data_IF_068786386010
#
_entry.id   IF_068786386010
#
_cell.length_a   1.000
_cell.length_b   1.000
_cell.length_c   1.000
_cell.angle_alpha   90.00
_cell.angle_beta   90.00
_cell.angle_gamma   90.00
#
_symmetry.space_group_name_H-M   'P 1'
#
loop_
_entity.id
_entity.type
_entity.pdbx_description
1 polymer ?
#
# COMPACT_ATOMS: atom_id res chain seq x y z
N UNK A 1 6.32 9.68 31.36
CA UNK A 1 7.11 8.39 30.67
C UNK A 1 8.40 8.05 30.42
N UNK A 2 8.55 7.03 30.30
CA UNK A 2 10.37 6.41 30.01
C UNK A 2 10.06 6.26 28.86
N UNK A 3 11.48 6.77 27.36
CA UNK A 3 10.88 6.18 26.71
C UNK A 3 11.55 4.88 26.45
N UNK A 4 11.12 3.78 25.81
CA UNK A 4 11.71 2.61 25.37
C UNK A 4 12.95 2.98 25.07
N UNK A 5 13.82 3.51 24.58
CA UNK A 5 15.65 3.81 24.03
C UNK A 5 15.89 4.19 25.44
N UNK A 6 15.57 4.69 26.38
CA UNK A 6 16.26 5.61 27.71
C UNK A 6 16.27 4.24 28.75
N UNK A 7 15.92 2.96 28.12
CA UNK A 7 15.90 1.81 29.19
C UNK A 7 17.36 1.28 29.12
N UNK A 8 18.50 1.01 30.80
CA UNK A 8 19.67 0.31 30.08
C UNK A 8 19.70 -1.08 29.44
N UNK A 9 18.61 -1.55 29.70
CA UNK A 9 18.77 -3.04 28.95
C UNK A 9 18.51 -2.71 27.52
N UNK A 10 18.21 -1.55 26.89
CA UNK A 10 18.27 -1.46 25.30
C UNK A 10 19.58 -1.34 24.46
N UNK A 11 19.52 -1.94 22.93
CA UNK A 11 18.26 -2.67 22.44
C UNK A 11 17.72 -3.50 22.70
N UNK A 12 17.92 -4.67 24.07
CA UNK A 12 18.00 -5.85 24.62
C UNK A 12 16.37 -5.77 24.94
N UNK A 13 14.97 -5.83 24.12
CA UNK A 13 13.68 -5.30 24.24
C UNK A 13 13.36 -6.86 25.16
N UNK A 14 12.78 -6.43 26.22
CA UNK A 14 11.76 -7.51 27.00
C UNK A 14 10.46 -7.10 27.18
N UNK A 15 9.73 -8.18 26.45
CA UNK A 15 8.03 -7.85 26.63
C UNK A 15 7.64 -9.26 27.21
N UNK A 16 6.56 -9.40 27.58
CA UNK A 16 5.81 -10.54 28.45
C UNK A 16 4.59 -11.17 26.97
N UNK A 17 5.03 -11.88 26.50
CA UNK A 17 4.84 -12.73 25.26
C UNK A 17 3.17 -13.02 25.34
N UNK A 18 2.41 -13.57 26.57
CA UNK A 18 1.23 -13.73 27.11
C UNK A 18 0.47 -12.53 26.77
N UNK A 19 0.75 -11.68 26.97
CA UNK A 19 0.38 -10.05 26.92
C UNK A 19 -0.44 -9.90 25.13
N UNK A 20 0.41 -10.48 24.51
CA UNK A 20 0.10 -10.11 23.07
C UNK A 20 -0.65 -11.52 22.34
N UNK A 21 -0.45 -12.38 23.03
CA UNK A 21 -0.89 -13.86 22.52
C UNK A 21 -2.46 -13.71 21.56
N UNK A 22 -3.17 -13.14 22.91
CA UNK A 22 -4.64 -13.54 21.92
C UNK A 22 -4.29 -12.93 20.68
N UNK A 23 -3.95 -11.42 20.66
CA UNK A 23 -3.75 -10.13 19.21
C UNK A 23 -2.95 -10.86 17.95
N UNK A 24 -1.49 -11.68 18.61
CA UNK A 24 -1.14 -12.41 17.50
C UNK A 24 -1.76 -13.38 16.92
N UNK A 25 -2.69 -14.21 17.92
CA UNK A 25 -3.58 -15.70 16.94
C UNK A 25 -4.62 -14.63 16.17
N UNK A 26 -4.96 -13.40 16.43
CA UNK A 26 -5.94 -12.69 15.63
C UNK A 26 -5.66 -12.85 14.71
N UNK A 27 -4.27 -12.12 14.42
CA UNK A 27 -3.80 -11.52 13.37
C UNK A 27 -2.95 -12.34 12.51
N UNK A 28 -3.11 -13.59 12.70
CA UNK A 28 -2.45 -14.91 12.13
C UNK A 28 -3.78 -15.06 11.40
N UNK A 29 -4.95 -15.54 12.09
CA UNK A 29 -6.23 -15.94 11.79
C UNK A 29 -6.18 -14.85 10.78
N UNK A 30 -6.50 -13.78 10.99
CA UNK A 30 -7.09 -12.77 9.86
C UNK A 30 -6.33 -12.98 8.82
N UNK A 31 -4.75 -12.92 8.95
CA UNK A 31 -3.79 -12.88 7.79
C UNK A 31 -4.16 -13.97 6.80
N UNK A 32 -4.02 -15.25 7.23
CA UNK A 32 -4.06 -16.38 6.68
C UNK A 32 -6.11 -16.47 6.32
N UNK A 33 -7.26 -15.84 6.53
CA UNK A 33 -7.90 -15.60 5.41
C UNK A 33 -7.61 -14.96 4.46
N UNK A 34 -6.71 -13.39 4.32
CA UNK A 34 -6.33 -12.90 3.54
C UNK A 34 -5.72 -13.02 2.46
N UNK A 35 -4.86 -13.83 2.77
CA UNK A 35 -3.77 -14.95 1.49
C UNK A 35 -4.62 -15.72 1.14
N UNK A 36 -5.74 -16.12 1.60
CA UNK A 36 -6.38 -17.23 1.04
C UNK A 36 -7.46 -16.76 0.23
N UNK A 37 -7.87 -15.33 0.75
CA UNK A 37 -8.45 -14.67 -0.51
C UNK A 37 -7.78 -14.02 -1.69
N UNK A 38 -6.76 -13.52 -1.59
CA UNK A 38 -6.12 -12.82 -2.40
C UNK A 38 -5.64 -14.12 -3.53
N UNK A 39 -5.38 -15.33 -3.36
CA UNK A 39 -5.42 -16.28 -4.17
C UNK A 39 -6.78 -17.02 -5.70
N UNK A 40 -8.35 -15.77 -5.25
CA UNK A 40 -8.73 -16.00 -6.07
C UNK A 40 -8.71 -14.72 -6.56
N UNK A 41 -8.15 -13.64 -6.46
CA UNK A 41 -8.22 -12.70 -7.60
C UNK A 41 -7.65 -12.97 -8.60
N UNK A 42 -8.42 -12.31 -9.91
CA UNK A 42 -7.89 -12.09 -11.35
C UNK A 42 -6.65 -11.40 -11.41
N UNK A 43 -5.65 -11.36 -11.84
CA UNK A 43 -4.32 -10.42 -12.28
C UNK A 43 -5.32 -8.88 -12.18
N UNK A 44 -6.13 -8.59 -12.95
CA UNK A 44 -6.26 -7.33 -13.14
C UNK A 44 -7.33 -7.27 -11.72
N UNK A 45 -7.94 -7.94 -10.67
CA UNK A 45 -8.29 -7.21 -9.73
C UNK A 45 -7.14 -7.03 -8.68
N UNK A 46 -6.04 -7.97 -8.64
CA UNK A 46 -4.84 -7.92 -8.06
C UNK A 46 -3.79 -6.68 -8.13
N UNK A 47 -4.28 -6.03 -9.43
CA UNK A 47 -3.38 -5.03 -9.89
C UNK A 47 -3.99 -3.51 -9.41
N UNK A 48 -5.54 -3.60 -9.21
CA UNK A 48 -6.34 -3.06 -8.70
C UNK A 48 -5.85 -2.59 -7.44
N UNK A 49 -6.45 -3.86 -6.45
CA UNK A 49 -6.08 -4.01 -5.26
C UNK A 49 -5.32 -3.43 -4.73
N UNK A 50 -3.76 -3.32 -5.41
CA UNK A 50 -2.80 -3.03 -5.37
C UNK A 50 -2.57 -1.20 -5.20
N UNK A 51 -3.03 -0.82 -6.68
CA UNK A 51 -3.03 0.48 -6.71
C UNK A 51 -3.93 1.27 -5.56
N UNK A 52 -4.94 0.49 -5.58
CA UNK A 52 -6.04 0.92 -4.71
C UNK A 52 -5.27 1.47 -3.01
N UNK A 53 -4.82 -0.21 -2.37
CA UNK A 53 -4.30 0.37 -1.35
C UNK A 53 -2.91 1.16 -1.04
N UNK A 54 -2.10 1.27 -2.19
CA UNK A 54 -0.65 2.26 -2.12
C UNK A 54 -1.06 3.64 -2.39
N UNK A 55 -2.33 4.08 -2.86
CA UNK A 55 -3.07 5.21 -2.98
C UNK A 55 -3.67 5.73 -1.85
N UNK A 56 -4.24 4.89 -1.03
CA UNK A 56 -4.97 5.22 0.06
C UNK A 56 -3.77 5.39 1.16
N UNK A 57 -2.82 4.39 0.85
CA UNK A 57 -1.72 4.60 2.14
C UNK A 57 -0.80 6.08 1.93
N UNK A 58 -0.83 6.42 0.62
CA UNK A 58 -0.08 8.04 0.31
C UNK A 58 -0.78 9.18 1.03
N UNK A 59 -2.08 8.77 0.45
CA UNK A 59 -2.96 9.99 1.14
C UNK A 59 -3.25 10.23 2.60
N UNK A 60 -3.41 8.91 3.18
CA UNK A 60 -3.34 8.79 4.69
C UNK A 60 -1.86 9.12 5.26
N UNK A 61 -0.61 8.77 4.84
CA UNK A 61 0.64 9.22 5.45
C UNK A 61 0.86 10.41 5.44
N UNK A 62 0.70 11.46 4.09
CA UNK A 62 0.89 12.58 4.07
C UNK A 62 0.07 13.33 4.91
N UNK A 63 -1.44 13.37 4.92
CA UNK A 63 -2.29 13.82 6.10
C UNK A 63 -2.19 13.76 7.16
N UNK A 64 -1.49 13.17 7.80
CA UNK A 64 -0.48 13.06 9.10
C UNK A 64 0.74 14.15 8.92
N UNK A 65 1.24 14.55 8.10
CA UNK A 65 1.90 15.53 7.47
C UNK A 65 1.62 17.31 6.96
N UNK A 66 0.10 16.97 7.01
CA UNK A 66 -0.35 18.29 7.06
C UNK A 66 -0.89 18.30 5.39
N UNK A 67 -0.29 17.04 4.47
CA UNK A 67 -0.53 17.15 3.13
C UNK A 67 -1.41 16.89 2.49
N UNK A 68 -2.39 17.41 1.68
CA UNK A 68 -3.59 17.34 1.12
C UNK A 68 -3.21 16.53 -0.40
N UNK A 69 -3.72 16.04 -0.73
CA UNK A 69 -2.95 15.21 -2.14
C UNK A 69 -4.29 15.17 -2.74
N UNK A 70 -4.67 15.21 -4.54
CA UNK A 70 -5.13 14.81 -5.03
C UNK A 70 -5.25 13.22 -5.19
N UNK A 71 -6.17 12.57 -4.93
CA UNK A 71 -6.26 11.08 -5.09
C UNK A 71 -5.81 10.61 -6.47
N UNK A 72 -6.57 10.98 -7.69
CA UNK A 72 -6.38 11.04 -8.57
C UNK A 72 -5.03 10.79 -9.20
N UNK A 73 -4.33 11.91 -8.81
CA UNK A 73 -3.14 12.40 -9.23
C UNK A 73 -1.79 11.13 -8.39
N UNK A 74 -2.08 11.23 -7.64
CA UNK A 74 -1.54 10.10 -6.59
C UNK A 74 -1.62 8.97 -7.42
N UNK A 75 -2.86 8.12 -7.74
CA UNK A 75 -3.41 6.96 -8.18
C UNK A 75 -2.40 6.56 -9.83
N UNK A 76 -2.61 7.71 -10.12
CA UNK A 76 -2.05 7.96 -11.67
C UNK A 76 -0.36 7.81 -11.71
N UNK A 77 -0.23 8.22 -10.89
CA UNK A 77 1.47 8.37 -10.19
C UNK A 77 1.92 6.92 -10.05
N UNK A 78 1.33 6.23 -8.66
CA UNK A 78 1.48 5.02 -8.44
C UNK A 78 1.08 3.70 -9.37
N UNK A 79 0.35 4.09 -10.46
CA UNK A 79 0.11 2.78 -11.29
C UNK A 79 1.22 3.11 -12.81
N UNK A 80 1.77 3.99 -12.38
CA UNK A 80 3.12 4.33 -13.86
C UNK A 80 4.22 4.13 -13.02
N UNK A 81 4.47 4.53 -11.86
CA UNK A 81 6.03 3.69 -11.03
C UNK A 81 5.79 2.33 -10.73
N UNK A 82 4.79 1.71 -10.68
CA UNK A 82 4.41 0.49 -10.54
C UNK A 82 4.12 -0.01 -11.71
N UNK A 83 4.60 0.53 -13.42
CA UNK A 83 4.43 -0.48 -14.15
C UNK A 83 2.79 -0.89 -14.63
N UNK A 84 1.98 -0.19 -14.39
CA UNK A 84 0.62 -0.65 -14.16
C UNK A 84 -0.29 0.41 -14.83
N UNK A 85 0.36 1.06 -15.11
CA UNK A 85 -0.42 1.85 -16.27
C UNK A 85 -0.29 1.06 -17.90
N UNK A 86 -1.57 0.50 -18.20
CA UNK A 86 -1.52 0.19 -19.98
C UNK A 86 -1.20 1.72 -20.61
N UNK A 87 0.56 1.32 -21.11
CA UNK A 87 -0.01 2.93 -22.20
C UNK A 87 -0.99 2.98 -23.62
N UNK A 88 -1.71 3.45 -23.76
CA UNK A 88 -2.74 3.87 -24.75
C UNK A 88 -2.32 4.81 -25.50
N UNK A 89 -1.63 4.76 -26.35
CA UNK A 89 -0.51 5.42 -27.31
C UNK A 89 0.33 4.76 -28.16
N UNK A 90 -0.81 3.72 -28.55
CA UNK A 90 -0.42 3.28 -30.18
C UNK A 90 -2.14 3.30 -30.42
N UNK A 91 -2.47 4.46 -30.45
CA UNK A 91 -3.66 5.00 -31.45
C UNK A 91 -3.01 5.94 -33.05
N UNK A 92 -3.59 5.80 -33.91
CA UNK A 92 -2.16 5.99 -35.30
C UNK A 92 -1.77 7.79 -35.01
N UNK A 93 -0.79 7.90 -35.37
CA UNK A 93 -0.29 9.46 -35.81
C UNK A 93 -1.15 9.96 -37.36
N UNK A 94 -2.34 10.72 -36.80
CA UNK A 94 -2.58 11.83 -37.85
C UNK A 94 -1.66 12.22 -38.44
N UNK A 95 -1.64 11.79 -39.89
CA UNK A 95 -1.01 12.48 -40.42
C UNK A 95 -1.22 13.37 -41.19
N UNK A 96 -0.88 14.89 -40.44
CA UNK A 96 -0.87 16.21 -41.23
C UNK A 96 -0.92 15.95 -42.86
N UNK A 97 -1.91 16.20 -43.44
CA UNK A 97 -1.49 16.17 -44.82
C UNK A 97 -1.79 17.85 -45.09
N UNK A 98 -0.82 18.26 -45.66
CA UNK A 98 -0.17 19.67 -46.35
C UNK A 98 -1.62 19.90 -47.49
N UNK A 99 -2.42 20.81 -47.02
CA UNK A 99 -3.22 21.81 -47.91
C UNK A 99 -3.45 23.34 -47.66
#
# INVERSE_FOLDING_TARGET
MSWNWQHPEWPRFRFDAKRIEEAETSFLRHGGVLIGALKHLTPDDETELVAETATSEALTTSAIEGEILDRQSVRSSILRELGLQVDRRAGPREQASPG
#
